data_IF_721092888742
#
_entry.id   IF_721092888742
#
_cell.length_a   1.000
_cell.length_b   1.000
_cell.length_c   1.000
_cell.angle_alpha   90.00
_cell.angle_beta   90.00
_cell.angle_gamma   90.00
#
_symmetry.space_group_name_H-M   'P 1'
#
loop_
_entity.id
_entity.type
_entity.pdbx_description
1 polymer ?
#
# COMPACT_ATOMS: atom_id res chain seq x y z
N UNK A 1 33.57 -22.28 -7.40
CA UNK A 1 33.68 -21.15 -7.13
C UNK A 1 32.87 -20.14 -8.25
N UNK A 2 31.67 -20.21 -7.03
CA UNK A 2 30.56 -19.04 -7.39
C UNK A 2 29.98 -18.26 -8.87
N UNK A 3 29.51 -19.63 -9.28
CA UNK A 3 28.49 -19.05 -10.47
C UNK A 3 27.63 -18.52 -9.87
N UNK A 4 27.79 -17.13 -9.07
CA UNK A 4 26.90 -15.96 -8.59
C UNK A 4 27.04 -14.55 -9.67
N UNK A 5 26.96 -14.76 -10.54
CA UNK A 5 27.48 -13.58 -11.51
C UNK A 5 26.25 -13.84 -12.66
N UNK A 6 25.48 -14.66 -12.85
CA UNK A 6 24.87 -14.88 -13.74
C UNK A 6 23.88 -14.67 -13.18
N UNK A 7 23.05 -14.50 -11.62
CA UNK A 7 21.69 -13.49 -11.64
C UNK A 7 22.10 -12.30 -11.72
N UNK A 8 23.22 -11.71 -11.88
CA UNK A 8 22.83 -10.00 -11.85
C UNK A 8 22.61 -9.86 -13.74
N UNK A 9 22.72 -11.19 -14.39
CA UNK A 9 21.92 -10.98 -16.06
C UNK A 9 20.92 -11.40 -16.18
N UNK A 10 19.50 -11.50 -15.25
CA UNK A 10 18.46 -12.39 -15.27
C UNK A 10 17.69 -10.95 -14.15
N UNK A 11 18.49 -10.57 -13.12
CA UNK A 11 18.03 -9.29 -11.91
C UNK A 11 18.59 -8.48 -12.11
N UNK A 12 18.01 -7.89 -13.30
CA UNK A 12 18.15 -6.22 -13.50
C UNK A 12 17.82 -5.32 -12.26
N UNK A 13 18.55 -4.75 -11.47
CA UNK A 13 18.76 -5.11 -10.24
C UNK A 13 17.71 -3.20 -10.06
N UNK A 14 17.43 -2.55 -11.03
CA UNK A 14 16.56 -1.51 -11.17
C UNK A 14 14.97 -2.55 -10.74
N UNK A 15 14.72 -3.26 -11.72
CA UNK A 15 13.76 -3.73 -11.90
C UNK A 15 13.10 -4.83 -10.91
N UNK A 16 14.23 -5.34 -10.37
CA UNK A 16 13.94 -6.03 -8.72
C UNK A 16 13.35 -5.13 -7.80
N UNK A 17 14.59 -4.36 -7.69
CA UNK A 17 13.92 -3.33 -6.30
C UNK A 17 12.73 -2.54 -7.28
N UNK A 18 12.15 -2.54 -7.81
CA UNK A 18 10.73 -1.83 -8.19
C UNK A 18 9.52 -2.97 -7.89
N UNK A 19 9.90 -4.07 -8.37
CA UNK A 19 9.37 -4.94 -8.04
C UNK A 19 9.06 -5.19 -6.84
N UNK A 20 10.08 -5.22 -6.01
CA UNK A 20 9.72 -5.29 -4.52
C UNK A 20 9.06 -4.43 -3.68
N UNK A 21 9.66 -2.81 -4.02
CA UNK A 21 9.08 -1.45 -3.87
C UNK A 21 7.61 -1.57 -3.73
N UNK A 22 6.78 -2.04 -5.16
CA UNK A 22 5.56 -1.75 -5.60
C UNK A 22 4.82 -3.40 -5.37
N UNK A 23 5.32 -4.41 -4.85
CA UNK A 23 5.11 -5.28 -4.17
C UNK A 23 4.70 -5.05 -2.53
N UNK A 24 5.35 -4.44 -1.78
CA UNK A 24 4.87 -4.17 -0.82
C UNK A 24 4.14 -2.92 -0.19
N UNK A 25 4.20 -2.12 -1.56
CA UNK A 25 3.20 -1.32 -1.49
C UNK A 25 2.22 -1.48 -1.85
N UNK A 26 1.68 -2.41 -2.82
CA UNK A 26 0.49 -3.10 -3.23
C UNK A 26 -0.19 -3.50 -2.10
N UNK A 27 0.73 -4.23 -1.48
CA UNK A 27 0.28 -5.22 0.01
C UNK A 27 -0.27 -4.25 0.94
N UNK A 28 0.21 -3.26 1.49
CA UNK A 28 0.28 -2.42 2.74
C UNK A 28 -1.38 -1.28 1.75
N UNK A 29 -0.99 -1.09 0.74
CA UNK A 29 -2.60 -0.50 0.10
C UNK A 29 -3.60 -1.48 0.22
N UNK A 30 -3.48 -2.70 -0.66
CA UNK A 30 -4.76 -3.89 -0.12
C UNK A 30 -5.06 -3.59 1.33
N UNK A 31 -4.28 -3.75 2.81
CA UNK A 31 -4.26 -3.99 4.25
C UNK A 31 -5.43 -2.59 4.63
N UNK A 32 -4.75 -1.33 3.97
CA UNK A 32 -5.16 0.02 4.43
C UNK A 32 -6.68 -0.20 3.61
N UNK A 33 -7.17 -0.12 2.51
CA UNK A 33 -8.18 -0.37 1.82
C UNK A 33 -9.50 -1.20 2.34
N UNK A 34 -8.71 -2.56 2.64
CA UNK A 34 -9.99 -3.80 3.53
C UNK A 34 -9.83 -3.18 4.90
N UNK A 35 -9.36 -1.97 6.11
CA UNK A 35 -9.22 -1.46 7.25
C UNK A 35 -10.21 -0.23 6.90
N UNK A 36 -10.63 0.64 5.67
CA UNK A 36 -10.96 1.08 5.42
C UNK A 36 -12.59 1.23 5.01
N UNK A 37 -12.78 -0.11 4.76
CA UNK A 37 -13.92 -1.19 4.16
C UNK A 37 -14.77 -1.57 5.30
N UNK A 38 -14.05 -1.54 6.73
CA UNK A 38 -14.81 -2.01 7.51
C UNK A 38 -15.83 -1.03 8.61
N UNK A 39 -16.70 -0.78 9.05
CA UNK A 39 -17.01 -0.21 9.69
C UNK A 39 -16.74 0.35 11.20
N UNK A 40 -15.69 -0.47 11.49
CA UNK A 40 -15.38 -0.45 13.06
C UNK A 40 -13.74 0.60 12.61
N UNK A 41 -13.26 0.33 11.86
CA UNK A 41 -11.82 0.75 11.49
C UNK A 41 -11.87 2.27 10.45
N UNK A 42 -12.97 2.38 9.98
CA UNK A 42 -12.96 3.49 8.76
C UNK A 42 -12.60 5.12 9.90
N UNK A 43 -11.67 5.56 9.66
CA UNK A 43 -10.74 6.80 10.69
C UNK A 43 -11.22 7.45 9.58
N UNK A 44 -11.66 7.45 8.91
CA UNK A 44 -12.06 8.92 7.88
C UNK A 44 -13.38 9.08 7.99
N UNK A 45 -13.92 8.01 8.36
CA UNK A 45 -15.78 8.61 8.55
C UNK A 45 -15.57 8.61 10.47
N UNK A 46 -14.55 8.33 10.78
CA UNK A 46 -14.65 8.76 12.42
C UNK A 46 -13.89 10.19 12.44
N UNK A 47 -13.26 10.15 11.86
CA UNK A 47 -12.35 11.56 11.02
C UNK A 47 -13.46 12.93 10.90
N UNK A 48 -14.41 12.11 9.99
CA UNK A 48 -15.45 13.20 9.13
C UNK A 48 -16.56 13.67 10.39
N UNK A 49 -16.80 12.75 11.06
CA UNK A 49 -17.70 12.37 12.30
C UNK A 49 -17.18 12.98 13.53
N UNK A 50 -15.82 13.42 13.89
CA UNK A 50 -15.06 13.82 15.21
C UNK A 50 -14.82 15.71 14.48
N UNK A 51 -14.64 15.97 12.98
CA UNK A 51 -14.05 17.47 13.07
C UNK A 51 -15.17 18.03 12.25
N UNK A 52 -16.27 17.39 12.38
CA UNK A 52 -17.65 18.34 12.12
C UNK A 52 -17.96 19.23 10.70
N UNK A 53 -17.50 18.34 9.63
CA UNK A 53 -18.16 18.63 8.85
C UNK A 53 -19.26 18.74 8.54
N UNK A 54 -19.82 19.67 9.19
CA UNK A 54 -21.25 19.55 8.51
C UNK A 54 -21.23 19.31 6.72
N UNK A 55 -21.65 18.11 6.18
CA UNK A 55 -22.44 17.70 5.25
C UNK A 55 -23.34 19.05 5.31
N UNK A 56 -22.57 19.68 3.83
CA UNK A 56 -23.51 20.42 3.41
C UNK A 56 -24.68 20.10 3.75
N UNK A 57 -26.18 20.35 3.83
CA UNK A 57 -26.96 19.84 3.87
C UNK A 57 -27.61 19.27 2.30
N UNK A 58 -28.03 18.40 1.97
CA UNK A 58 -29.04 17.47 0.98
C UNK A 58 -29.13 15.70 1.73
#
# INVERSE_FOLDING_TARGET
MSSFYKIWLIFDPRRVFVAQGVFLFLLAAMIHLVLLSSPAFNWLDLASAKYGYVAAAQ
#
